data_IF_925833378239
#
_entry.id   IF_925833378239
#
_cell.length_a   1.000
_cell.length_b   1.000
_cell.length_c   1.000
_cell.angle_alpha   90.00
_cell.angle_beta   90.00
_cell.angle_gamma   90.00
#
_symmetry.space_group_name_H-M   'P 1'
#
loop_
_entity.id
_entity.type
_entity.pdbx_description
1 polymer ?
#
# COMPACT_ATOMS: atom_id res chain seq x y z
N UNK A 1 -39.94 23.82 26.46
CA UNK A 1 -38.49 24.04 25.20
C UNK A 1 -37.26 23.12 25.00
N UNK A 2 -37.75 22.19 24.34
CA UNK A 2 -37.07 20.87 24.59
C UNK A 2 -35.46 21.53 22.99
N UNK A 3 -34.25 21.62 23.96
CA UNK A 3 -32.92 22.19 22.92
C UNK A 3 -32.30 21.01 22.35
N UNK A 4 -32.56 21.02 21.08
CA UNK A 4 -31.97 20.41 19.92
C UNK A 4 -30.10 20.05 20.05
N UNK A 5 -30.07 19.36 20.80
CA UNK A 5 -28.28 18.90 20.58
C UNK A 5 -28.47 18.50 19.61
N UNK A 6 -27.32 19.42 18.84
CA UNK A 6 -26.70 19.56 17.42
C UNK A 6 -25.63 18.39 17.68
N UNK A 7 -25.88 16.94 16.90
CA UNK A 7 -25.06 16.14 16.66
C UNK A 7 -24.21 16.67 15.86
N UNK A 8 -22.64 17.37 16.70
CA UNK A 8 -21.43 17.44 15.91
C UNK A 8 -20.70 16.21 15.97
N UNK A 9 -21.03 15.50 14.24
CA UNK A 9 -20.67 14.39 13.70
C UNK A 9 -19.27 14.76 13.87
N UNK A 10 -18.55 14.32 14.59
CA UNK A 10 -16.92 14.51 14.68
C UNK A 10 -16.57 13.80 13.33
N UNK A 11 -16.22 14.55 12.98
CA UNK A 11 -15.39 14.31 11.34
C UNK A 11 -14.12 13.62 11.97
N UNK A 12 -14.32 12.43 12.02
CA UNK A 12 -12.97 11.83 12.31
C UNK A 12 -11.27 11.93 11.98
N UNK A 13 -10.83 12.22 12.54
CA UNK A 13 -9.51 12.53 11.69
C UNK A 13 -8.97 11.83 11.06
N UNK A 14 -8.31 12.32 9.66
CA UNK A 14 -8.63 11.76 8.71
C UNK A 14 -7.18 10.32 9.00
N UNK A 15 -7.65 9.25 8.05
CA UNK A 15 -6.44 8.05 8.36
C UNK A 15 -5.51 8.01 6.67
N UNK A 16 -4.45 7.67 7.51
CA UNK A 16 -3.12 7.34 6.87
C UNK A 16 -3.23 5.88 6.18
N UNK A 17 -3.50 5.84 4.55
CA UNK A 17 -3.41 4.07 4.11
C UNK A 17 -1.83 4.37 3.24
N UNK A 18 -1.51 3.00 3.91
CA UNK A 18 -0.22 3.18 2.94
C UNK A 18 -0.58 1.49 1.92
N UNK A 19 0.35 1.72 1.02
CA UNK A 19 0.36 0.60 -0.19
C UNK A 19 1.52 -0.38 0.84
N UNK A 20 1.07 -1.56 -0.11
CA UNK A 20 2.04 -2.22 0.53
C UNK A 20 3.37 -2.92 -0.36
N UNK A 21 3.40 -2.46 -1.82
CA UNK A 21 3.95 -3.28 -2.94
C UNK A 21 4.54 -2.04 -2.99
N UNK A 22 5.70 -1.70 -3.28
CA UNK A 22 6.28 -0.82 -3.79
C UNK A 22 6.66 0.43 -2.69
N UNK A 23 6.19 0.61 -1.53
CA UNK A 23 6.21 0.93 -0.54
C UNK A 23 6.48 0.41 0.73
N UNK A 24 6.36 -0.54 1.15
CA UNK A 24 6.55 -1.19 2.50
C UNK A 24 7.08 -2.67 1.76
N UNK A 25 6.77 -3.28 1.31
CA UNK A 25 7.33 -4.77 0.56
C UNK A 25 8.03 -4.23 -0.63
N UNK A 26 9.30 -5.07 -1.16
CA UNK A 26 10.00 -4.78 -2.46
C UNK A 26 9.03 -6.05 -3.33
N UNK A 27 8.06 -5.60 -3.98
CA UNK A 27 8.18 -5.99 -5.08
C UNK A 27 9.02 -6.48 -6.14
N UNK A 28 9.10 -5.48 -6.22
CA UNK A 28 10.70 -5.41 -7.57
C UNK A 28 11.69 -6.59 -7.22
N UNK A 29 12.34 -6.60 -6.22
CA UNK A 29 13.27 -7.35 -5.79
C UNK A 29 12.30 -8.62 -6.09
N UNK A 30 11.53 -8.83 -5.38
CA UNK A 30 10.71 -10.50 -5.36
C UNK A 30 10.87 -10.95 -6.48
N UNK A 31 10.12 -9.98 -7.87
CA UNK A 31 9.82 -10.13 -8.75
C UNK A 31 11.40 -10.69 -9.44
N UNK A 32 12.23 -9.94 -9.16
CA UNK A 32 13.77 -10.02 -10.19
C UNK A 32 14.06 -11.25 -9.80
N UNK A 33 14.58 -11.74 -7.95
CA UNK A 33 14.62 -12.91 -7.41
C UNK A 33 14.41 -14.24 -8.17
N UNK A 34 13.00 -13.84 -8.60
CA UNK A 34 12.00 -15.01 -8.56
C UNK A 34 12.60 -15.91 -10.16
N UNK A 35 12.94 -14.32 -11.19
CA UNK A 35 13.50 -15.00 -12.45
C UNK A 35 14.96 -15.00 -12.40
N UNK A 36 15.74 -14.69 -11.11
CA UNK A 36 17.51 -14.97 -11.15
C UNK A 36 18.03 -13.64 -11.68
N UNK A 37 17.16 -12.34 -12.14
CA UNK A 37 17.67 -11.40 -12.41
C UNK A 37 18.92 -10.73 -11.35
N UNK A 38 19.34 -9.58 -11.64
CA UNK A 38 20.13 -8.74 -10.75
C UNK A 38 19.46 -7.24 -10.69
N UNK A 39 19.10 -6.49 -9.71
CA UNK A 39 18.34 -5.40 -9.64
C UNK A 39 19.29 -4.41 -10.60
N UNK A 40 20.64 -4.34 -10.44
CA UNK A 40 21.06 -3.36 -11.49
C UNK A 40 21.08 -3.12 -12.71
N UNK A 41 20.38 -4.48 -13.41
CA UNK A 41 20.42 -3.99 -15.06
C UNK A 41 18.95 -3.72 -15.38
N UNK A 42 18.24 -3.34 -14.27
CA UNK A 42 16.36 -3.15 -14.50
C UNK A 42 16.23 -1.38 -14.16
N UNK A 43 15.80 -0.52 -14.94
CA UNK A 43 15.06 0.23 -14.80
C UNK A 43 13.22 -0.34 -15.23
N UNK A 44 12.35 0.17 -14.58
CA UNK A 44 11.42 -0.46 -15.14
C UNK A 44 11.08 -0.42 -16.59
N UNK A 45 11.56 -1.64 -16.79
CA UNK A 45 11.26 -2.16 -18.45
C UNK A 45 10.05 -2.51 -19.25
N UNK A 46 9.70 -2.40 -20.39
CA UNK A 46 8.81 -3.63 -20.67
C UNK A 46 8.83 -5.04 -20.38
N UNK A 47 10.03 -5.79 -20.37
CA UNK A 47 10.80 -6.96 -19.73
C UNK A 47 10.34 -7.14 -17.92
N UNK A 48 10.79 -6.24 -16.74
CA UNK A 48 10.04 -6.14 -15.92
C UNK A 48 9.02 -5.76 -15.87
N UNK A 49 7.80 -5.66 -16.72
CA UNK A 49 6.57 -5.22 -16.85
C UNK A 49 5.70 -6.85 -17.28
N UNK A 50 6.42 -7.39 -18.26
CA UNK A 50 6.25 -8.70 -18.53
C UNK A 50 6.02 -9.58 -17.27
N UNK A 51 7.52 -9.77 -16.59
CA UNK A 51 8.12 -10.75 -15.58
C UNK A 51 6.87 -10.31 -14.83
N UNK A 52 6.43 -9.28 -14.35
CA UNK A 52 5.03 -8.77 -13.00
C UNK A 52 3.97 -9.47 -13.62
N UNK A 53 3.96 -9.42 -14.64
CA UNK A 53 2.06 -9.93 -16.04
C UNK A 53 2.51 -11.92 -15.57
N UNK A 54 3.90 -12.20 -15.72
CA UNK A 54 3.99 -13.58 -14.76
C UNK A 54 3.76 -14.13 -13.34
N UNK A 55 4.20 -13.40 -12.33
CA UNK A 55 4.36 -13.19 -11.68
C UNK A 55 2.78 -13.24 -11.06
N UNK A 56 1.83 -12.64 -11.49
CA UNK A 56 0.53 -12.58 -11.59
C UNK A 56 -0.52 -13.93 -12.06
N UNK A 57 0.39 -14.17 -13.21
CA UNK A 57 -0.62 -15.62 -14.01
C UNK A 57 -0.15 -16.94 -13.03
N UNK A 58 0.95 -17.17 -13.08
CA UNK A 58 1.16 -17.99 -11.67
C UNK A 58 0.77 -18.36 -10.31
N UNK A 59 0.84 -16.75 -9.77
CA UNK A 59 -0.17 -16.53 -8.52
C UNK A 59 -1.59 -17.33 -8.96
N UNK A 60 -2.69 -16.96 -10.03
CA UNK A 60 -3.40 -17.51 -10.47
C UNK A 60 -3.98 -18.82 -10.47
N UNK A 61 -2.59 -19.11 -11.18
CA UNK A 61 -2.68 -20.81 -11.37
C UNK A 61 -2.39 -21.82 -9.61
N UNK A 62 -1.55 -20.62 -8.86
CA UNK A 62 -1.30 -21.09 -7.54
C UNK A 62 -0.14 -21.82 -7.79
N UNK A 63 0.98 -21.81 -8.38
CA UNK A 63 1.75 -21.94 -8.85
C UNK A 63 3.32 -21.05 -8.13
N UNK A 64 2.63 -20.08 -7.38
CA UNK A 64 3.59 -19.54 -6.30
C UNK A 64 3.59 -19.06 -4.77
N UNK A 65 3.50 -20.36 -4.26
CA UNK A 65 3.03 -20.48 -2.82
C UNK A 65 4.25 -19.61 -2.17
N UNK A 66 3.97 -18.82 -0.78
CA UNK A 66 5.17 -18.14 -0.18
C UNK A 66 5.60 -16.91 -1.13
N UNK A 67 4.96 -16.40 -2.44
CA UNK A 67 5.83 -15.18 -3.13
C UNK A 67 5.87 -14.13 -2.07
N UNK A 68 4.40 -13.67 -1.44
CA UNK A 68 4.19 -12.25 -0.97
C UNK A 68 4.34 -12.65 0.18
N UNK A 69 4.50 -13.72 0.94
CA UNK A 69 4.87 -13.68 2.09
C UNK A 69 6.41 -13.71 2.58
N UNK A 70 6.80 -13.68 1.11
CA UNK A 70 8.80 -13.94 1.26
C UNK A 70 9.07 -12.79 1.04
N UNK A 71 8.85 -11.33 0.47
CA UNK A 71 8.82 -10.07 0.19
C UNK A 71 9.81 -9.71 0.93
N UNK A 72 10.94 -8.91 0.54
CA UNK A 72 11.69 -8.05 1.67
C UNK A 72 10.82 -7.18 1.90
N UNK A 73 11.51 -6.61 3.09
CA UNK A 73 10.72 -5.21 3.60
C UNK A 73 11.74 -3.79 3.08
N UNK A 74 11.16 -3.04 2.69
CA UNK A 74 11.89 -1.90 1.96
C UNK A 74 12.51 -1.10 3.24
N UNK A 75 13.66 -1.09 3.10
CA UNK A 75 14.64 0.18 4.45
C UNK A 75 13.60 1.64 4.41
N UNK A 76 13.68 1.97 3.53
CA UNK A 76 12.85 3.79 2.80
C UNK A 76 11.36 3.19 3.64
N UNK A 77 10.66 1.82 3.54
CA UNK A 77 8.99 1.65 4.08
C UNK A 77 9.28 1.35 5.57
N UNK A 78 10.55 1.14 5.90
CA UNK A 78 10.54 0.91 7.39
C UNK A 78 10.64 2.48 8.41
N UNK A 79 11.36 2.88 7.51
CA UNK A 79 11.56 4.52 7.86
C UNK A 79 10.27 5.65 7.84
N UNK A 80 9.37 5.38 6.67
CA UNK A 80 8.11 5.76 6.79
C UNK A 80 7.49 5.42 7.42
N UNK A 81 7.22 4.31 7.73
CA UNK A 81 6.01 3.68 9.01
C UNK A 81 6.37 4.27 10.24
N UNK A 82 7.67 4.27 10.42
CA UNK A 82 7.80 4.61 11.90
C UNK A 82 7.77 6.27 12.04
N UNK A 83 8.07 6.97 10.68
CA UNK A 83 7.36 8.39 10.81
C UNK A 83 6.07 8.63 11.15
N UNK A 84 5.32 7.41 10.25
CA UNK A 84 3.44 7.94 10.67
C UNK A 84 3.41 7.22 11.94
N UNK A 85 4.06 6.68 12.52
CA UNK A 85 3.24 6.15 14.18
C UNK A 85 3.84 6.94 14.71
N UNK A 86 4.77 7.93 14.25
CA UNK A 86 4.54 9.31 15.40
C UNK A 86 3.77 10.48 15.46
N UNK A 87 2.78 9.80 14.02
CA UNK A 87 1.34 11.11 14.18
C UNK A 87 0.71 11.31 14.57
N UNK A 88 0.46 10.06 15.64
CA UNK A 88 -1.26 9.84 16.55
C UNK A 88 -2.53 9.45 15.07
N UNK A 89 -1.83 9.57 14.45
CA UNK A 89 -3.10 9.17 13.09
C UNK A 89 -3.40 7.49 12.96
N UNK A 90 -4.97 7.57 12.30
CA UNK A 90 -5.09 6.02 12.24
C UNK A 90 -4.60 5.35 10.97
N UNK A 91 -3.61 4.55 11.22
CA UNK A 91 -2.82 3.84 9.58
C UNK A 91 -3.59 2.39 9.79
N UNK A 92 -3.54 2.75 8.53
CA UNK A 92 -3.82 1.41 7.60
C UNK A 92 -3.17 1.04 6.53
N UNK A 93 -3.48 0.09 5.96
CA UNK A 93 -2.98 -0.98 4.63
C UNK A 93 -3.75 -1.14 3.40
N UNK A 94 -3.37 -0.62 2.93
CA UNK A 94 -4.42 -0.51 1.11
C UNK A 94 -3.89 -0.88 0.09
N UNK A 95 -3.53 -2.41 -0.66
CA UNK A 95 -2.84 -2.85 -1.56
C UNK A 95 -3.96 -3.93 -2.60
N UNK A 96 -3.44 -3.74 -3.63
CA UNK A 96 -4.06 -4.71 -4.25
C UNK A 96 -4.15 -5.80 -4.01
N UNK A 97 -4.92 -7.47 -3.99
CA UNK A 97 -4.57 -8.77 -4.52
C UNK A 97 -5.64 -8.97 -5.53
N UNK A 98 -5.73 -9.44 -6.52
CA UNK A 98 -6.73 -10.11 -6.78
C UNK A 98 -6.98 -11.24 -6.32
N UNK A 99 -8.76 -11.77 -6.32
CA UNK A 99 -9.87 -12.56 -6.18
C UNK A 99 -9.42 -13.92 -6.67
N UNK A 100 -8.70 -13.81 -7.70
CA UNK A 100 -8.38 -15.09 -8.24
C UNK A 100 -6.80 -15.71 -8.06
N UNK A 101 -5.99 -14.75 -7.51
CA UNK A 101 -4.60 -15.17 -7.01
C UNK A 101 -4.76 -15.99 -5.28
N UNK A 102 -4.28 -16.86 -5.58
CA UNK A 102 -4.81 -18.00 -4.87
C UNK A 102 -4.17 -18.31 -3.36
N UNK A 103 -2.90 -17.31 -3.17
CA UNK A 103 -2.40 -17.18 -1.87
C UNK A 103 -2.34 -15.92 -1.52
N UNK A 104 -2.15 -14.88 -2.40
CA UNK A 104 -1.95 -13.76 -2.26
C UNK A 104 -2.31 -12.83 -0.70
N UNK A 105 -3.96 -13.22 -0.75
CA UNK A 105 -4.71 -12.65 0.05
C UNK A 105 -4.34 -12.84 1.73
N UNK A 106 -3.83 -14.10 1.37
CA UNK A 106 -3.65 -14.79 2.96
C UNK A 106 -2.19 -14.24 3.51
N UNK A 107 -1.32 -14.61 1.94
CA UNK A 107 0.34 -14.02 2.62
C UNK A 107 0.83 -12.86 2.78
N UNK A 108 -0.17 -11.94 1.98
CA UNK A 108 -0.24 -10.56 2.20
C UNK A 108 -0.45 -9.66 3.57
N UNK A 109 -1.32 -10.70 4.50
CA UNK A 109 -1.95 -10.93 5.79
C UNK A 109 -0.54 -10.99 7.09
N UNK A 110 -0.38 -12.31 6.74
CA UNK A 110 0.56 -12.74 7.07
C UNK A 110 1.95 -12.07 7.48
N UNK A 111 2.40 -11.31 5.71
CA UNK A 111 3.71 -10.45 5.69
C UNK A 111 3.47 -9.62 6.97
N UNK A 112 2.33 -8.94 6.85
CA UNK A 112 2.19 -7.31 7.08
C UNK A 112 2.32 -7.82 8.99
N UNK A 113 1.38 -8.63 9.44
CA UNK A 113 1.39 -9.33 10.87
C UNK A 113 2.86 -9.16 11.34
N UNK A 114 3.50 -10.05 10.05
CA UNK A 114 5.08 -10.49 10.88
C UNK A 114 6.14 -9.24 10.39
N UNK A 115 5.96 -8.24 9.84
CA UNK A 115 6.72 -6.98 9.65
C UNK A 115 6.17 -5.85 10.35
N UNK A 116 4.70 -5.62 10.47
CA UNK A 116 4.21 -4.08 10.97
C UNK A 116 3.12 -5.03 11.96
N UNK A 117 3.47 -5.48 13.36
CA UNK A 117 2.59 -5.90 13.87
C UNK A 117 1.77 -5.18 14.97
N UNK A 118 2.56 -3.89 14.74
CA UNK A 118 1.27 -2.84 15.14
C UNK A 118 0.04 -2.59 14.49
N UNK A 119 0.01 -3.26 13.29
CA UNK A 119 -1.11 -2.94 12.56
C UNK A 119 -1.78 -3.76 12.48
N UNK A 120 -3.09 -3.67 13.11
CA UNK A 120 -4.12 -4.62 13.45
C UNK A 120 -4.73 -5.07 12.00
N UNK A 121 -4.96 -6.66 11.84
CA UNK A 121 -5.75 -7.05 11.02
C UNK A 121 -6.82 -6.62 10.22
N UNK A 122 -8.00 -6.55 11.10
CA UNK A 122 -9.01 -5.08 10.32
C UNK A 122 -8.51 -3.79 9.87
N UNK A 123 -7.25 -3.52 9.88
CA UNK A 123 -6.81 -2.65 9.36
C UNK A 123 -5.99 -2.74 8.22
N UNK A 124 -5.93 -3.92 7.53
CA UNK A 124 -5.44 -4.43 6.45
C UNK A 124 -6.32 -4.65 5.43
N UNK A 125 -6.96 -3.73 4.05
CA UNK A 125 -7.77 -3.64 3.51
C UNK A 125 -6.83 -4.19 2.05
N UNK A 126 -7.13 -5.12 1.36
CA UNK A 126 -6.78 -5.61 0.05
C UNK A 126 -7.97 -5.92 -0.45
N UNK A 127 -7.89 -5.02 -1.67
CA UNK A 127 -8.85 -4.87 -2.49
C UNK A 127 -8.34 -5.97 -3.84
N UNK A 128 -9.40 -5.92 -4.92
CA UNK A 128 -8.98 -7.13 -6.00
C UNK A 128 -8.36 -6.25 -7.25
N UNK A 129 -8.35 -4.68 -7.13
CA UNK A 129 -8.18 -4.54 -7.79
C UNK A 129 -7.34 -3.13 -7.29
N UNK A 130 -5.93 -3.00 -7.98
CA UNK A 130 -5.44 -1.00 -7.38
C UNK A 130 -6.85 0.33 -8.10
N UNK A 131 -7.15 -0.08 -9.33
CA UNK A 131 -8.30 1.03 -9.20
C UNK A 131 -9.36 1.03 -8.42
N UNK A 132 -9.65 0.09 -7.42
CA UNK A 132 -10.84 0.21 -6.72
C UNK A 132 -10.06 0.62 -5.02
N UNK A 133 -9.03 1.31 -4.92
CA UNK A 133 -8.31 2.04 -3.88
C UNK A 133 -9.02 3.12 -3.78
N UNK A 134 -9.49 3.70 -4.15
CA UNK A 134 -10.29 5.00 -4.78
C UNK A 134 -11.57 5.06 -3.81
N UNK A 135 -12.25 4.06 -3.63
CA UNK A 135 -13.46 3.85 -3.06
C UNK A 135 -13.40 3.94 -1.64
N UNK A 136 -12.07 3.99 -1.27
CA UNK A 136 -12.06 3.92 0.37
C UNK A 136 -11.88 5.39 0.63
N UNK A 137 -11.44 6.34 -0.01
CA UNK A 137 -11.21 8.06 -0.17
C UNK A 137 -12.32 8.74 0.17
N UNK A 138 -11.96 9.67 1.56
CA UNK A 138 -12.80 10.40 1.99
C UNK A 138 -11.75 11.88 2.37
N UNK A 139 -12.49 12.47 2.31
CA UNK A 139 -11.82 14.17 2.53
C UNK A 139 -11.36 14.17 4.13
N UNK A 140 -10.21 14.39 4.36
CA UNK A 140 -9.12 14.22 5.22
C UNK A 140 -8.09 12.96 5.38
N UNK A 141 -8.53 11.73 4.17
CA UNK A 141 -8.15 10.39 4.22
C UNK A 141 -6.69 10.96 3.75
N UNK A 142 -5.50 10.18 3.52
CA UNK A 142 -4.37 10.58 3.02
C UNK A 142 -4.18 8.94 2.37
N UNK A 143 -3.78 8.86 0.78
CA UNK A 143 -3.19 7.77 0.40
C UNK A 143 -1.18 7.86 0.33
N UNK A 144 -0.90 7.00 0.78
CA UNK A 144 0.83 6.79 0.11
C UNK A 144 0.74 5.68 -0.75
N UNK A 145 1.05 5.82 -2.05
CA UNK A 145 1.32 4.56 -2.78
C UNK A 145 2.19 5.32 -3.84
N UNK A 146 2.94 4.07 -4.31
CA UNK A 146 3.84 4.76 -5.64
C UNK A 146 3.78 4.56 -7.03
N UNK A 147 2.43 3.57 -6.82
CA UNK A 147 1.93 4.06 -8.98
C UNK A 147 0.37 5.52 -8.98
N UNK A 148 1.54 5.98 -9.60
CA UNK A 148 0.63 7.79 -10.14
C UNK A 148 -0.61 8.01 -10.11
N UNK A 149 -0.92 6.65 -10.77
CA UNK A 149 -3.09 6.46 -11.14
C UNK A 149 -3.43 6.29 -9.80
N UNK A 150 -3.20 5.38 -9.29
CA UNK A 150 -3.38 4.85 -7.71
C UNK A 150 -3.91 6.85 -7.20
N UNK A 151 -2.60 7.34 -6.93
CA UNK A 151 -2.48 8.36 -6.38
C UNK A 151 -3.84 9.60 -7.20
N UNK A 152 -4.00 9.66 -8.57
CA UNK A 152 -4.73 10.42 -9.31
C UNK A 152 -6.15 10.05 -8.86
N UNK A 153 -6.92 8.79 -8.92
CA UNK A 153 -7.61 8.37 -8.65
C UNK A 153 -7.82 8.17 -7.29
N UNK A 154 -7.31 8.84 -6.57
CA UNK A 154 -7.86 8.89 -4.80
C UNK A 154 -8.19 10.65 -5.11
N UNK A 155 -7.58 11.06 -5.43
CA UNK A 155 -7.64 12.37 -5.36
C UNK A 155 -8.76 12.71 -5.58
N UNK A 156 -9.23 12.11 -7.23
CA UNK A 156 -10.82 12.48 -7.96
C UNK A 156 -11.64 11.97 -7.33
N UNK A 157 -11.23 10.92 -6.38
CA UNK A 157 -12.47 10.72 -4.97
C UNK A 157 -12.70 11.27 -3.84
N UNK A 158 -11.84 13.01 -3.63
CA UNK A 158 -11.80 13.36 -2.42
C UNK A 158 -10.79 13.08 -1.60
N UNK A 159 -9.87 11.73 -1.68
CA UNK A 159 -8.55 12.26 -0.34
C UNK A 159 -7.73 12.65 -0.76
N UNK A 160 -6.48 12.95 -0.03
CA UNK A 160 -5.11 13.98 -0.20
C UNK A 160 -4.28 12.38 -0.75
N UNK A 161 -3.30 12.79 -2.01
CA UNK A 161 -2.94 11.26 -2.52
C UNK A 161 -0.96 12.13 -2.62
N UNK A 162 -0.27 11.47 -1.97
CA UNK A 162 1.23 10.95 -1.80
C UNK A 162 1.45 10.44 -2.29
N UNK A 163 2.13 10.46 -3.79
CA UNK A 163 3.11 9.53 -4.85
C UNK A 163 4.63 9.86 -3.31
N UNK A 164 4.82 8.14 -3.91
CA UNK A 164 6.11 7.51 -2.69
C UNK A 164 7.26 7.20 -4.28
N UNK A 165 8.30 7.68 -4.26
CA UNK A 165 9.16 7.24 -5.06
C UNK A 165 10.21 6.58 -4.80
N UNK A 166 10.23 6.05 -3.70
CA UNK A 166 11.14 5.43 -3.02
C UNK A 166 11.72 5.91 -2.20
N UNK A 167 11.85 7.10 -1.79
CA UNK A 167 12.74 8.27 -1.14
C UNK A 167 11.23 8.47 0.12
N UNK A 168 11.78 7.73 0.92
CA UNK A 168 10.88 8.42 2.44
C UNK A 168 11.36 9.49 3.04
N UNK A 169 12.09 10.17 3.03
CA UNK A 169 12.64 11.46 3.35
C UNK A 169 11.77 12.54 2.45
N UNK A 170 11.43 12.74 1.55
CA UNK A 170 10.99 13.11 0.66
C UNK A 170 8.95 13.21 0.63
N UNK A 171 8.93 11.61 0.83
CA UNK A 171 7.32 11.35 1.11
C UNK A 171 6.76 11.70 2.56
N UNK A 172 7.73 11.71 3.65
CA UNK A 172 7.39 12.94 4.58
C UNK A 172 7.43 14.02 4.63
N UNK A 173 8.71 14.64 3.75
CA UNK A 173 8.10 16.14 3.80
C UNK A 173 6.77 16.56 2.95
N UNK A 174 6.40 15.54 2.12
CA UNK A 174 5.15 15.92 1.44
C UNK A 174 3.81 16.07 2.28
N UNK A 175 4.28 14.74 3.05
CA UNK A 175 3.03 14.41 3.97
C UNK A 175 2.97 15.37 5.40
N UNK A 176 4.35 16.31 5.77
CA UNK A 176 4.22 17.07 6.80
C UNK A 176 3.16 18.61 6.23
N UNK A 177 3.35 19.00 4.40
CA UNK A 177 2.50 19.92 4.46
C UNK A 177 1.35 19.62 4.24
N UNK A 178 0.54 18.42 4.20
CA UNK A 178 -0.55 18.38 4.27
C UNK A 178 -1.37 17.95 5.49
N UNK A 179 -0.76 17.54 6.88
CA UNK A 179 -1.38 17.51 8.11
C UNK A 179 -1.54 18.98 8.72
#
# INVERSE_FOLDING_TARGET
MKSFKTFVTEEGEGRIYLDMDGVLADFIDGVLVHFKKDRKDHTITKEFSDMATEIQDKSRAGELPGFWENLSVLSDGKKLYRYVETLNKDIWVLSSCSRDMKYCFREKHKWIKKHFPKIASEKVILVASAKHKSRYAKPGDILIDDFKNNIKRWEQAGGTGIWHNGDASKTMRELKKVL
#
